data_IF_251279149734
#
_entry.id   IF_251279149734
#
_cell.length_a   1.000
_cell.length_b   1.000
_cell.length_c   1.000
_cell.angle_alpha   90.00
_cell.angle_beta   90.00
_cell.angle_gamma   90.00
#
_symmetry.space_group_name_H-M   'P 1'
#
loop_
_entity.id
_entity.type
_entity.pdbx_description
1 polymer ?
#
# COMPACT_ATOMS: atom_id res chain seq x y z
N UNK A 1 -8.71 -13.73 -5.51
CA UNK A 1 -7.81 -13.65 -5.68
C UNK A 1 -7.35 -11.93 -5.85
N UNK A 2 -5.64 -12.05 -5.55
CA UNK A 2 -5.20 -10.54 -4.91
C UNK A 2 -4.54 -9.68 -6.21
N UNK A 3 -4.48 -8.58 -6.13
CA UNK A 3 -3.37 -8.12 -7.26
C UNK A 3 -3.05 -6.59 -6.57
N UNK A 4 -1.66 -6.51 -5.91
CA UNK A 4 -1.04 -5.16 -5.90
C UNK A 4 -0.40 -4.49 -6.56
N UNK A 5 -0.94 -3.70 -6.69
CA UNK A 5 -0.45 -2.23 -8.02
C UNK A 5 0.15 -1.10 -6.85
N UNK A 6 1.42 -0.83 -7.60
CA UNK A 6 2.40 0.02 -7.20
C UNK A 6 2.85 0.98 -7.90
N UNK A 7 2.89 2.12 -7.64
CA UNK A 7 3.20 3.91 -8.26
C UNK A 7 4.71 4.53 -7.45
N UNK A 8 6.04 3.97 -7.39
CA UNK A 8 6.93 5.04 -7.03
C UNK A 8 7.54 6.24 -7.83
N UNK A 9 7.19 6.94 -7.32
CA UNK A 9 7.75 8.15 -7.74
C UNK A 9 9.32 8.21 -6.91
N UNK A 10 10.02 9.67 -6.94
CA UNK A 10 10.78 9.99 -6.51
C UNK A 10 10.95 10.22 -5.00
N UNK A 11 10.11 10.51 -3.84
CA UNK A 11 9.46 10.48 -2.74
C UNK A 11 8.73 9.62 -2.39
N UNK A 12 7.88 9.55 -2.69
CA UNK A 12 6.55 8.67 -2.95
C UNK A 12 6.18 6.86 -3.43
N UNK A 13 5.62 6.31 -2.62
CA UNK A 13 5.00 5.01 -3.17
C UNK A 13 3.97 5.02 -2.62
N UNK A 14 2.60 5.06 -4.54
CA UNK A 14 1.40 4.99 -3.85
C UNK A 14 1.39 3.81 -4.72
N UNK A 15 0.04 3.14 -3.25
CA UNK A 15 -0.38 1.41 -3.85
C UNK A 15 -1.68 1.09 -3.78
N UNK A 16 -2.15 -0.03 -4.81
CA UNK A 16 -3.86 -0.01 -3.68
C UNK A 16 -3.78 -2.03 -4.00
N UNK A 17 -4.11 -2.40 -2.72
CA UNK A 17 -4.53 -3.84 -3.12
C UNK A 17 -5.87 -4.13 -3.77
N UNK A 18 -6.10 -4.50 -5.16
CA UNK A 18 -7.29 -5.10 -5.45
C UNK A 18 -7.91 -6.81 -5.04
N UNK A 19 -8.96 -6.77 -4.63
CA UNK A 19 -9.77 -8.29 -4.93
C UNK A 19 -10.21 -8.23 -6.57
N UNK A 20 -9.18 -9.01 -7.10
CA UNK A 20 -10.06 -9.35 -8.55
C UNK A 20 -11.44 -10.52 -8.63
N UNK A 21 -12.07 -10.96 -7.44
CA UNK A 21 -13.20 -11.54 -7.66
C UNK A 21 -14.43 -10.20 -7.54
N UNK A 22 -14.07 -9.25 -6.73
CA UNK A 22 -14.95 -8.43 -6.67
C UNK A 22 -14.85 -6.93 -7.16
N UNK A 23 -13.47 -6.91 -7.82
CA UNK A 23 -12.92 -5.71 -8.44
C UNK A 23 -12.88 -4.37 -8.00
N UNK A 24 -12.58 -4.69 -6.05
CA UNK A 24 -12.90 -3.39 -5.18
C UNK A 24 -11.55 -3.41 -5.22
N UNK A 25 -10.70 -2.24 -4.66
CA UNK A 25 -9.65 -2.06 -3.98
C UNK A 25 -9.92 -2.08 -2.86
N UNK A 26 -9.24 -3.32 -1.95
CA UNK A 26 -9.83 -3.11 -0.22
C UNK A 26 -9.31 -2.49 0.36
N UNK A 27 -7.89 -1.96 0.02
CA UNK A 27 -6.90 -0.76 0.80
C UNK A 27 -6.47 -0.17 -0.57
N UNK A 28 -6.01 1.85 -0.26
CA UNK A 28 -5.81 2.21 -0.67
C UNK A 28 -4.63 3.19 -0.10
N UNK A 29 -3.00 3.52 -0.50
CA UNK A 29 -2.63 4.08 0.23
C UNK A 29 -0.83 4.72 -0.06
N UNK A 30 -0.60 5.03 0.57
CA UNK A 30 0.51 6.30 0.06
C UNK A 30 1.62 6.42 1.34
N UNK A 31 2.85 6.34 0.72
CA UNK A 31 3.83 6.65 1.30
C UNK A 31 4.72 8.30 1.16
N UNK A 32 4.39 9.51 1.63
CA UNK A 32 5.32 10.33 0.93
C UNK A 32 6.37 10.72 1.96
N UNK A 33 7.28 11.64 1.28
CA UNK A 33 8.23 11.98 1.97
C UNK A 33 9.31 11.29 2.53
N UNK A 34 9.73 10.19 1.52
CA UNK A 34 10.73 9.14 1.96
C UNK A 34 11.58 10.19 1.36
N UNK A 35 12.59 9.64 2.47
CA UNK A 35 14.23 10.15 2.75
C UNK A 35 14.30 11.59 3.12
N UNK A 36 12.83 12.12 3.71
CA UNK A 36 12.80 13.77 4.31
C UNK A 36 12.10 13.70 5.68
N UNK A 37 12.23 14.70 6.14
CA UNK A 37 12.07 15.36 7.65
C UNK A 37 10.30 14.67 7.33
N UNK A 38 9.28 14.45 8.10
CA UNK A 38 8.22 14.38 8.04
C UNK A 38 7.10 12.78 7.15
N UNK A 39 8.70 12.35 6.68
CA UNK A 39 7.27 10.78 6.51
C UNK A 39 6.53 10.30 7.08
N UNK A 40 4.99 10.22 6.13
CA UNK A 40 4.16 9.61 6.45
C UNK A 40 3.20 8.44 5.83
N UNK A 41 3.08 7.29 6.22
CA UNK A 41 1.90 6.78 5.67
C UNK A 41 0.07 6.88 6.05
N UNK A 42 0.10 7.01 4.97
CA UNK A 42 -1.58 7.47 4.91
C UNK A 42 -2.35 6.30 4.28
N UNK A 43 -3.22 5.77 4.80
CA UNK A 43 -4.16 4.76 3.71
C UNK A 43 -5.59 5.10 4.44
N UNK A 44 -6.20 4.07 3.16
CA UNK A 44 -7.95 4.34 3.66
C UNK A 44 -8.22 2.45 3.38
N UNK A 45 -9.19 1.89 4.17
CA UNK A 45 -9.56 0.77 4.45
C UNK A 45 -10.77 0.53 3.33
N UNK A 46 -11.13 -0.08 2.95
CA UNK A 46 -12.92 -0.64 2.58
C UNK A 46 -13.39 -1.67 3.21
N UNK A 47 -14.21 -1.28 3.92
CA UNK A 47 -14.72 -2.61 4.55
C UNK A 47 -16.57 -2.86 4.16
N UNK A 48 -16.10 -4.35 3.83
CA UNK A 48 -17.59 -5.51 3.15
C UNK A 48 -18.99 -4.20 3.32
N UNK A 49 -19.00 -3.48 4.51
CA UNK A 49 -20.31 -2.57 4.68
C UNK A 49 -19.96 -1.07 3.93
N UNK A 50 -19.32 -0.72 3.19
CA UNK A 50 -18.78 0.19 3.17
C UNK A 50 -18.25 1.89 3.61
N UNK A 51 -18.39 0.93 4.56
CA UNK A 51 -17.00 2.25 5.43
C UNK A 51 -15.64 2.50 5.34
N UNK A 52 -15.34 3.71 4.35
CA UNK A 52 -13.87 3.96 4.51
C UNK A 52 -13.37 4.47 5.82
N UNK A 53 -12.04 3.52 6.52
CA UNK A 53 -11.56 4.05 7.77
C UNK A 53 -9.93 4.57 7.14
N UNK A 54 -9.20 6.19 7.65
CA UNK A 54 -8.50 7.09 6.92
C UNK A 54 -7.80 6.46 7.84
N UNK A 55 -6.17 6.26 8.31
CA UNK A 55 -5.39 6.52 9.23
C UNK A 55 -4.08 7.19 8.49
N UNK A 56 -3.31 7.79 9.23
CA UNK A 56 -2.33 8.22 9.03
C UNK A 56 -0.86 8.06 9.95
N UNK A 57 0.18 7.34 9.99
CA UNK A 57 1.16 6.98 10.48
C UNK A 57 2.10 7.93 10.64
N UNK A 58 3.13 8.08 11.36
CA UNK A 58 4.29 9.05 11.12
C UNK A 58 5.07 8.05 10.85
N UNK A 59 6.26 7.97 10.37
CA UNK A 59 6.69 6.73 10.19
C UNK A 59 8.24 7.39 9.47
N UNK A 60 9.71 7.33 10.05
CA UNK A 60 10.98 7.79 9.40
C UNK A 60 11.34 6.09 8.65
N UNK A 61 11.95 6.74 6.95
CA UNK A 61 11.39 5.94 5.93
C UNK A 61 12.56 6.59 5.28
N UNK A 62 13.73 5.86 5.54
CA UNK A 62 15.12 6.39 4.99
C UNK A 62 15.69 5.78 2.80
N UNK A 63 14.45 5.10 2.46
CA UNK A 63 14.37 4.78 0.86
C UNK A 63 12.85 3.88 0.81
N UNK A 64 12.81 4.11 -0.78
CA UNK A 64 12.17 3.15 -1.47
C UNK A 64 11.86 1.49 -0.84
N UNK A 65 13.00 0.83 -0.55
CA UNK A 65 12.92 -0.51 -0.12
C UNK A 65 12.36 -0.59 1.42
N UNK A 66 12.85 0.46 2.16
CA UNK A 66 12.09 0.58 3.74
C UNK A 66 10.57 0.75 3.35
N UNK A 67 10.19 1.69 2.59
CA UNK A 67 8.72 2.17 2.63
C UNK A 67 7.66 0.77 1.56
N UNK A 68 8.66 0.17 0.62
CA UNK A 68 7.99 -1.07 0.36
C UNK A 68 7.51 -1.77 1.25
N UNK A 69 8.97 -2.35 2.29
CA UNK A 69 8.46 -2.68 3.11
C UNK A 69 7.44 -2.89 4.53
N UNK A 70 6.91 -1.69 4.91
CA UNK A 70 6.27 -1.30 5.92
C UNK A 70 5.02 -1.15 4.95
N UNK A 71 4.66 -0.91 3.76
CA UNK A 71 3.40 -1.30 3.06
C UNK A 71 3.48 -2.67 3.45
N UNK A 72 4.13 -3.84 3.05
CA UNK A 72 4.23 -5.25 3.08
C UNK A 72 3.68 -5.20 4.94
N UNK A 73 4.41 -4.99 5.87
CA UNK A 73 4.25 -5.09 7.13
C UNK A 73 2.58 -4.89 7.44
N UNK A 74 2.18 -3.40 6.83
CA UNK A 74 0.76 -3.20 7.16
C UNK A 74 -0.52 -3.82 6.41
N UNK A 75 -0.23 -4.10 5.00
CA UNK A 75 -0.67 -5.54 4.56
C UNK A 75 -1.40 -6.69 5.39
N UNK A 76 -0.24 -7.22 5.83
CA UNK A 76 0.06 -8.39 7.27
C UNK A 76 -1.00 -8.00 8.09
N UNK A 77 -0.29 -6.84 8.81
CA UNK A 77 -0.87 -6.27 10.01
C UNK A 77 -2.56 -6.71 10.10
N UNK A 78 -2.74 -5.58 8.99
CA UNK A 78 -4.32 -6.02 8.62
C UNK A 78 -5.28 -7.21 7.99
N UNK A 79 -4.81 -7.98 8.18
CA UNK A 79 -4.48 -9.30 7.94
C UNK A 79 -5.48 -9.54 5.89
N UNK A 80 -4.37 -8.44 5.71
CA UNK A 80 -5.39 -8.39 3.93
C UNK A 80 -4.51 -9.36 3.02
N UNK A 81 -3.26 -9.56 3.89
CA UNK A 81 -2.18 -10.39 3.32
C UNK A 81 -1.37 -11.57 4.46
N UNK A 82 -2.06 -12.67 4.46
CA UNK A 82 -0.84 -13.79 5.47
C UNK A 82 0.64 -13.63 4.68
N UNK A 83 0.55 -14.14 3.35
CA UNK A 83 2.28 -14.42 2.61
C UNK A 83 2.17 -13.99 1.50
N UNK A 84 3.44 -14.08 0.76
CA UNK A 84 3.38 -13.37 -0.44
C UNK A 84 2.29 -14.38 -1.63
N UNK A 85 2.13 -15.64 -1.26
CA UNK A 85 1.32 -16.61 -2.49
C UNK A 85 -0.41 -16.44 -2.26
N UNK A 86 -0.61 -15.50 -1.06
CA UNK A 86 -2.02 -14.58 -1.21
C UNK A 86 -2.20 -13.46 -2.23
N UNK A 87 -0.82 -13.05 -3.13
CA UNK A 87 -1.17 -12.33 -4.44
C UNK A 87 -1.03 -12.97 -5.91
N UNK A 88 -1.94 -12.80 -6.43
CA UNK A 88 -1.58 -13.34 -7.80
C UNK A 88 -0.32 -12.73 -8.61
N UNK A 89 -0.24 -11.51 -8.61
CA UNK A 89 1.15 -10.85 -9.11
C UNK A 89 1.03 -9.19 -8.54
N UNK A 90 2.08 -9.02 -9.09
CA UNK A 90 2.37 -7.25 -8.54
C UNK A 90 2.60 -6.25 -9.57
N UNK A 91 1.61 -5.56 -9.93
CA UNK A 91 1.64 -4.41 -10.91
C UNK A 91 2.34 -3.34 -10.66
N UNK A 92 3.35 -3.08 -11.71
CA UNK A 92 4.44 -1.58 -11.61
C UNK A 92 4.00 -0.67 -12.76
N UNK A 93 3.73 0.85 -12.47
CA UNK A 93 3.40 1.82 -13.19
C UNK A 93 5.14 2.58 -13.36
N UNK A 94 5.09 1.91 -14.89
CA UNK A 94 6.76 2.47 -15.43
C UNK A 94 6.15 3.16 -16.21
N UNK A 95 7.37 4.29 -15.89
CA UNK A 95 7.29 5.63 -17.00
C UNK A 95 8.95 5.22 -17.97
N UNK A 96 8.91 5.91 -19.06
CA UNK A 96 10.04 6.61 -19.80
C UNK A 96 11.45 7.22 -19.38
#
# INVERSE_FOLDING_TARGET
MKVLVLNSGSSSIKYALFDMDTQFAQITGVIERIAESGSAHKYQCRSAGGIEKKQVISLEISGHQQGLQAVFTLLSELNFIQDISDLLCIGHRVVH
#
